data_IF_642950299935
#
_entry.id   IF_642950299935
#
_cell.length_a   1.000
_cell.length_b   1.000
_cell.length_c   1.000
_cell.angle_alpha   90.00
_cell.angle_beta   90.00
_cell.angle_gamma   90.00
#
_symmetry.space_group_name_H-M   'P 1'
#
loop_
_entity.id
_entity.type
_entity.pdbx_description
1 polymer ?
#
# COMPACT_ATOMS: atom_id res chain seq x y z
N UNK A 1 33.93 19.59 2.28
CA UNK A 1 32.73 20.14 0.58
C UNK A 1 32.31 19.14 0.60
N UNK A 2 30.90 19.11 0.03
CA UNK A 2 29.67 18.05 -0.06
C UNK A 2 30.65 17.37 -1.30
N UNK A 3 31.35 17.63 -2.60
CA UNK A 3 31.94 16.43 -3.03
C UNK A 3 32.71 15.91 -3.30
N UNK A 4 33.18 15.68 -2.20
CA UNK A 4 34.79 15.39 -1.44
C UNK A 4 34.25 13.56 -0.58
N UNK A 5 35.08 12.30 -1.04
CA UNK A 5 35.18 10.96 -0.37
C UNK A 5 35.03 11.41 1.21
N UNK A 6 35.05 12.37 1.57
CA UNK A 6 34.73 12.15 3.24
C UNK A 6 33.88 12.69 3.73
N UNK A 7 32.70 13.34 2.84
CA UNK A 7 31.66 13.54 3.00
C UNK A 7 30.66 13.07 3.50
N UNK A 8 30.28 12.96 4.60
CA UNK A 8 29.27 12.07 4.83
C UNK A 8 27.33 12.55 5.02
N UNK A 9 26.84 11.27 4.89
CA UNK A 9 25.37 12.17 5.09
C UNK A 9 25.00 11.58 6.01
N UNK A 10 23.94 13.12 7.62
CA UNK A 10 23.88 12.53 8.70
C UNK A 10 22.72 12.86 8.64
N UNK A 11 22.48 11.57 9.49
CA UNK A 11 20.59 11.33 10.01
C UNK A 11 20.56 11.55 11.27
N UNK A 12 20.22 12.98 11.79
CA UNK A 12 19.87 12.79 13.34
C UNK A 12 18.62 12.39 13.51
N UNK A 13 18.98 11.51 14.66
CA UNK A 13 17.44 11.07 14.91
C UNK A 13 17.25 10.71 16.29
N UNK A 14 16.13 11.61 16.39
CA UNK A 14 15.35 12.10 17.77
C UNK A 14 14.55 10.34 18.20
N UNK A 15 15.30 9.88 19.70
CA UNK A 15 14.60 8.47 20.14
C UNK A 15 13.78 8.86 21.24
N UNK A 16 13.89 9.57 22.40
CA UNK A 16 12.69 10.22 23.27
C UNK A 16 13.18 11.57 23.62
N UNK A 17 11.78 12.08 23.93
CA UNK A 17 11.42 13.34 24.27
C UNK A 17 12.21 13.69 25.44
N UNK A 18 11.43 14.67 26.60
CA UNK A 18 11.70 15.04 28.30
C UNK A 18 10.98 14.24 28.38
N UNK A 19 9.90 13.70 28.16
CA UNK A 19 9.26 12.95 28.89
C UNK A 19 9.30 11.39 28.16
N UNK A 20 9.39 9.95 29.21
CA UNK A 20 9.19 8.70 28.95
C UNK A 20 8.40 8.25 29.84
N UNK A 21 7.67 7.17 29.39
CA UNK A 21 7.06 6.22 30.01
C UNK A 21 8.08 5.43 31.38
N UNK A 22 7.59 5.46 32.29
CA UNK A 22 7.89 4.61 33.43
C UNK A 22 8.87 2.93 33.52
N UNK A 23 7.75 2.50 32.63
CA UNK A 23 7.57 1.32 32.53
C UNK A 23 8.70 1.29 31.02
N UNK A 24 9.12 2.11 30.44
CA UNK A 24 10.36 1.87 29.39
C UNK A 24 11.68 1.28 29.60
N UNK A 25 12.06 0.17 29.32
CA UNK A 25 13.26 -0.20 30.02
C UNK A 25 14.64 0.10 28.72
N UNK A 26 13.98 0.04 27.26
CA UNK A 26 15.27 -0.53 26.34
C UNK A 26 14.11 0.04 25.35
N UNK A 27 15.05 1.27 24.69
CA UNK A 27 15.13 1.14 22.76
C UNK A 27 16.09 0.48 22.10
N UNK A 28 15.99 0.54 20.64
CA UNK A 28 16.03 -0.44 19.68
C UNK A 28 15.70 0.12 18.19
N UNK A 29 17.58 0.83 17.91
CA UNK A 29 17.42 1.51 16.74
C UNK A 29 18.04 0.45 15.68
N UNK A 30 17.02 0.16 14.91
CA UNK A 30 17.63 0.36 13.32
C UNK A 30 17.43 0.98 12.48
N UNK A 31 18.35 0.93 11.34
CA UNK A 31 19.14 1.81 10.35
C UNK A 31 19.24 0.82 8.92
N UNK A 32 18.16 0.85 8.13
CA UNK A 32 18.51 -0.01 6.58
C UNK A 32 18.87 0.79 5.50
N UNK A 33 19.99 1.72 4.88
CA UNK A 33 19.93 2.42 3.37
C UNK A 33 20.95 1.41 2.44
N UNK A 34 20.41 1.31 0.95
CA UNK A 34 21.04 0.48 0.18
C UNK A 34 21.59 -0.71 0.27
N UNK A 35 20.93 -1.53 1.35
CA UNK A 35 21.45 -2.95 1.83
C UNK A 35 22.25 -3.00 2.91
N UNK A 36 22.70 -2.10 3.32
CA UNK A 36 23.79 -1.83 4.55
C UNK A 36 22.59 -1.85 5.96
N UNK A 37 22.94 -2.19 6.95
CA UNK A 37 21.99 -2.42 8.20
C UNK A 37 22.77 -2.48 9.51
N UNK A 38 22.77 -1.41 9.87
CA UNK A 38 22.58 -0.72 11.27
C UNK A 38 21.77 -1.42 12.66
N UNK A 39 22.44 -1.69 13.41
CA UNK A 39 21.86 -1.53 14.59
C UNK A 39 22.51 -1.39 16.14
N UNK A 40 21.06 -0.88 16.88
CA UNK A 40 22.09 -0.42 18.07
C UNK A 40 20.92 -0.27 19.61
N UNK A 41 21.43 -0.56 20.31
CA UNK A 41 20.85 -0.16 21.25
C UNK A 41 20.83 0.76 22.45
N UNK A 42 19.75 0.85 23.13
CA UNK A 42 19.93 2.57 24.04
C UNK A 42 19.55 1.88 24.95
N UNK A 43 19.50 1.95 26.90
CA UNK A 43 18.79 1.94 28.05
C UNK A 43 17.48 3.46 28.18
N UNK A 44 16.76 2.84 28.11
CA UNK A 44 15.68 3.85 28.51
C UNK A 44 16.34 5.25 28.69
N UNK A 45 16.28 6.63 28.32
CA UNK A 45 16.66 7.79 29.17
C UNK A 45 16.00 8.80 28.62
N UNK A 46 15.64 10.15 28.78
CA UNK A 46 15.03 10.93 28.33
C UNK A 46 16.06 11.96 27.31
N UNK A 47 15.53 12.55 26.46
CA UNK A 47 16.43 13.36 24.93
C UNK A 47 18.07 12.75 24.40
N UNK A 48 17.26 11.21 24.64
CA UNK A 48 17.76 10.35 23.93
C UNK A 48 18.15 11.14 22.53
N UNK A 49 19.50 11.38 21.47
CA UNK A 49 19.34 11.95 20.20
C UNK A 49 20.31 11.20 19.80
N UNK A 50 20.26 10.55 18.56
CA UNK A 50 21.18 9.49 17.83
C UNK A 50 21.99 10.25 16.59
N UNK A 51 22.94 10.47 16.46
CA UNK A 51 23.66 10.37 14.72
C UNK A 51 23.84 9.64 14.70
N UNK A 52 23.79 8.61 13.16
CA UNK A 52 24.00 7.72 12.41
C UNK A 52 24.62 8.61 11.14
N UNK A 53 26.24 8.71 10.81
CA UNK A 53 26.61 8.62 9.67
C UNK A 53 27.00 7.40 8.67
N UNK A 54 26.37 8.31 7.38
CA UNK A 54 26.32 6.94 6.62
C UNK A 54 27.12 7.57 5.09
N UNK A 55 28.23 6.58 4.99
CA UNK A 55 29.76 7.45 3.91
C UNK A 55 28.87 7.13 2.76
N UNK A 56 27.50 7.32 2.31
CA UNK A 56 27.08 7.50 0.59
C UNK A 56 27.97 5.98 0.07
N UNK A 57 27.78 4.76 0.66
CA UNK A 57 27.79 3.39 0.32
C UNK A 57 26.86 2.17 0.35
N UNK A 58 26.55 1.58 -0.29
CA UNK A 58 25.97 0.40 -0.88
C UNK A 58 26.86 -0.40 0.09
N UNK A 59 25.73 -1.63 0.61
CA UNK A 59 26.27 -3.14 1.89
C UNK A 59 28.03 -3.66 0.60
N UNK A 60 28.10 -3.37 -0.97
CA UNK A 60 29.14 -4.30 -1.39
C UNK A 60 30.30 -2.76 -1.80
N UNK A 61 30.08 -1.60 -1.01
CA UNK A 61 31.02 -0.46 -1.08
C UNK A 61 31.23 0.14 -2.23
N UNK A 62 30.07 0.28 -3.01
CA UNK A 62 30.30 0.83 -4.08
C UNK A 62 29.40 2.21 -3.75
N UNK A 63 29.91 3.38 -4.51
CA UNK A 63 29.71 4.57 -4.20
C UNK A 63 27.84 4.57 -4.46
N UNK A 64 27.19 5.09 -3.52
CA UNK A 64 25.40 5.31 -4.13
C UNK A 64 25.52 6.74 -4.20
N UNK A 65 24.80 6.95 -5.47
CA UNK A 65 24.80 8.49 -6.20
C UNK A 65 23.41 9.02 -6.39
N UNK A 66 23.27 10.24 -6.49
CA UNK A 66 21.71 11.08 -5.93
C UNK A 66 21.47 10.78 -4.85
N UNK A 67 19.97 10.48 -4.92
CA UNK A 67 19.24 10.34 -3.16
C UNK A 67 18.80 9.24 -3.30
N UNK A 68 19.03 8.77 -1.25
CA UNK A 68 18.73 7.02 -1.15
C UNK A 68 17.71 7.32 -0.39
N UNK A 69 16.70 5.79 0.15
CA UNK A 69 16.17 5.82 1.16
C UNK A 69 17.22 5.31 1.99
N UNK A 70 16.57 6.30 3.46
CA UNK A 70 16.83 5.10 4.29
C UNK A 70 15.65 4.96 5.55
N UNK A 71 16.09 3.89 5.61
CA UNK A 71 14.56 2.80 6.50
C UNK A 71 15.07 3.39 8.22
N UNK A 72 14.74 4.06 8.75
CA UNK A 72 14.61 3.83 10.28
C UNK A 72 13.71 3.63 10.82
N UNK A 73 14.33 1.93 11.76
CA UNK A 73 13.12 1.50 12.85
C UNK A 73 13.39 2.01 13.94
N UNK A 74 12.35 2.38 14.87
CA UNK A 74 12.64 2.32 16.81
C UNK A 74 11.82 1.61 17.59
N UNK A 75 12.20 0.93 17.86
CA UNK A 75 11.64 -0.03 18.88
C UNK A 75 11.65 0.15 20.26
N UNK A 76 10.55 0.10 21.37
CA UNK A 76 10.57 0.57 22.56
C UNK A 76 9.71 -0.91 23.19
N UNK A 77 11.16 -1.13 24.17
CA UNK A 77 10.58 -2.22 25.01
C UNK A 77 10.39 -1.79 26.69
N UNK A 78 9.00 -2.34 26.69
CA UNK A 78 8.77 -2.04 28.03
C UNK A 78 8.90 -3.10 28.76
N UNK A 79 8.71 -3.06 30.45
CA UNK A 79 8.93 -4.13 31.38
C UNK A 79 8.00 -5.10 31.40
N UNK A 80 6.75 -5.07 31.26
CA UNK A 80 5.72 -5.76 31.45
C UNK A 80 5.12 -6.71 29.46
N UNK A 81 5.69 -5.94 28.48
CA UNK A 81 5.38 -6.52 27.34
C UNK A 81 6.59 -7.11 26.61
N UNK A 82 5.77 -8.93 26.25
CA UNK A 82 6.61 -9.45 25.48
C UNK A 82 7.06 -8.81 24.48
N UNK A 83 6.36 -8.14 23.52
CA UNK A 83 6.55 -7.58 22.41
C UNK A 83 7.04 -6.09 22.16
N UNK A 84 8.13 -5.67 21.42
CA UNK A 84 8.67 -4.65 21.39
C UNK A 84 7.87 -3.57 20.51
N UNK A 85 7.48 -2.57 20.41
CA UNK A 85 6.40 -1.45 19.61
C UNK A 85 7.73 -1.02 18.96
N UNK A 86 7.57 -1.35 17.58
CA UNK A 86 8.17 -0.83 16.07
C UNK A 86 7.17 0.13 15.28
N UNK A 87 8.05 1.41 15.58
CA UNK A 87 7.86 2.36 14.83
C UNK A 87 8.68 2.51 13.40
N UNK A 88 8.29 2.52 12.18
CA UNK A 88 9.15 2.58 11.13
C UNK A 88 8.49 4.18 10.08
N UNK A 89 9.76 4.41 10.10
CA UNK A 89 10.26 5.49 8.93
C UNK A 89 10.91 5.71 7.79
N UNK A 90 10.79 6.28 6.44
CA UNK A 90 11.34 6.33 5.93
C UNK A 90 11.89 7.78 5.51
N UNK A 91 13.35 8.26 5.20
CA UNK A 91 13.76 9.12 4.88
C UNK A 91 14.69 9.38 3.71
N UNK A 92 14.40 10.10 2.83
CA UNK A 92 15.35 10.48 1.86
C UNK A 92 16.56 10.95 2.45
N UNK A 93 17.87 10.25 2.00
CA UNK A 93 19.23 11.08 2.41
C UNK A 93 20.14 11.29 1.22
N UNK A 94 21.06 11.80 1.13
CA UNK A 94 21.62 12.45 -0.27
C UNK A 94 22.81 11.49 -0.29
N UNK A 95 22.80 10.89 -1.60
CA UNK A 95 24.30 9.82 -1.68
C UNK A 95 25.35 10.81 -2.19
N UNK A 96 26.58 10.24 -3.08
CA UNK A 96 27.31 11.07 -3.63
C UNK A 96 26.90 11.66 -4.71
N UNK A 97 27.54 13.22 -5.44
CA UNK A 97 27.45 14.10 -5.99
C UNK A 97 28.35 13.18 -7.12
N UNK A 98 27.61 13.13 -8.47
CA UNK A 98 28.26 12.88 -9.69
C UNK A 98 29.50 13.84 -10.23
N UNK A 99 30.82 13.15 -10.26
CA UNK A 99 31.69 14.22 -10.35
C UNK A 99 31.75 14.28 -12.45
N UNK A 100 31.20 16.10 -12.59
CA UNK A 100 31.03 16.64 -13.96
C UNK A 100 31.94 16.23 -14.27
N UNK A 101 33.42 16.58 -14.05
CA UNK A 101 34.58 16.59 -14.44
C UNK A 101 35.55 15.45 -14.05
N UNK A 102 36.02 14.53 -14.88
CA UNK A 102 37.81 13.89 -14.37
C UNK A 102 38.59 14.57 -13.69
N UNK A 103 38.65 16.10 -13.12
CA UNK A 103 39.52 16.56 -13.44
C UNK A 103 40.37 16.83 -11.39
N UNK A 104 40.79 15.86 -11.36
CA UNK A 104 41.29 15.93 -9.83
C UNK A 104 39.97 16.30 -8.52
N UNK A 105 38.97 16.04 -8.68
CA UNK A 105 37.79 16.31 -8.07
C UNK A 105 37.43 18.06 -8.83
N UNK A 106 37.62 18.91 -9.31
CA UNK A 106 37.00 19.93 -9.93
C UNK A 106 36.36 20.09 -11.05
N UNK A 107 35.51 21.19 -11.54
CA UNK A 107 34.66 20.61 -12.11
C UNK A 107 34.98 22.25 -13.22
N UNK A 108 34.27 21.66 -14.42
CA UNK A 108 34.21 23.20 -15.51
C UNK A 108 32.79 24.08 -15.17
N UNK A 109 32.50 25.23 -15.29
CA UNK A 109 31.73 25.90 -14.97
C UNK A 109 30.30 25.74 -15.72
N UNK A 110 31.01 25.57 -16.90
CA UNK A 110 29.98 24.86 -18.34
C UNK A 110 29.88 23.75 -18.57
N UNK A 111 30.19 22.90 -17.97
CA UNK A 111 30.04 21.25 -17.97
C UNK A 111 29.34 20.68 -16.92
N UNK A 112 28.32 20.59 -17.33
CA UNK A 112 26.92 20.07 -16.48
C UNK A 112 26.98 18.50 -16.95
N UNK A 113 26.12 17.91 -15.81
CA UNK A 113 25.98 16.33 -16.02
C UNK A 113 24.86 16.03 -15.57
N UNK A 114 23.53 15.22 -16.13
CA UNK A 114 21.92 15.11 -16.22
C UNK A 114 22.16 14.03 -14.84
N UNK A 115 21.11 14.21 -13.74
CA UNK A 115 20.82 14.37 -12.27
C UNK A 115 22.04 15.68 -11.71
N UNK A 116 21.25 16.30 -12.18
CA UNK A 116 21.41 17.99 -12.21
C UNK A 116 22.94 18.70 -11.24
N UNK A 117 23.68 18.34 -11.48
CA UNK A 117 24.62 19.02 -10.74
C UNK A 117 25.42 19.76 -11.84
N UNK A 118 25.60 21.36 -11.81
CA UNK A 118 25.75 22.21 -12.53
C UNK A 118 27.67 22.66 -12.22
N UNK A 119 28.55 22.44 -12.86
CA UNK A 119 29.99 22.14 -12.88
C UNK A 119 30.05 24.01 -12.00
N UNK A 120 29.10 24.84 -12.15
CA UNK A 120 28.74 26.14 -10.96
C UNK A 120 28.84 25.71 -9.30
N UNK A 121 28.59 24.36 -9.26
CA UNK A 121 28.41 23.82 -7.84
C UNK A 121 26.65 24.01 -7.55
N UNK A 122 25.50 24.04 -8.52
CA UNK A 122 24.54 24.13 -8.09
C UNK A 122 24.12 22.93 -8.40
N UNK A 123 23.42 22.49 -7.42
CA UNK A 123 22.31 21.08 -7.09
C UNK A 123 21.08 21.69 -7.55
N UNK A 124 20.11 20.81 -8.80
CA UNK A 124 18.92 20.60 -8.90
C UNK A 124 17.99 19.24 -8.78
N UNK A 125 17.96 19.32 -7.67
CA UNK A 125 16.38 17.57 -7.52
C UNK A 125 15.86 17.86 -8.50
N UNK A 126 15.49 17.22 -9.96
CA UNK A 126 14.61 17.02 -10.39
C UNK A 126 12.90 16.08 -9.54
N UNK A 127 13.31 15.97 -8.66
CA UNK A 127 11.94 15.19 -7.76
C UNK A 127 11.56 16.26 -6.74
N UNK A 128 12.35 17.56 -6.67
CA UNK A 128 11.80 18.45 -5.92
C UNK A 128 10.98 19.75 -6.90
N UNK A 129 11.21 19.43 -8.18
CA UNK A 129 9.92 20.30 -9.39
C UNK A 129 8.73 19.69 -8.59
N UNK A 130 7.75 20.99 -9.25
CA UNK A 130 6.17 20.84 -8.78
C UNK A 130 5.87 19.23 -9.70
N UNK A 131 4.94 18.57 -9.00
CA UNK A 131 3.98 17.64 -9.69
C UNK A 131 3.61 17.94 -10.58
N UNK A 132 3.75 17.19 -11.43
CA UNK A 132 3.03 17.53 -13.29
C UNK A 132 1.98 15.75 -12.86
N UNK A 133 0.96 16.87 -14.10
CA UNK A 133 -0.36 15.79 -14.07
C UNK A 133 -0.65 15.49 -15.21
N UNK A 134 -0.60 14.48 -15.30
CA UNK A 134 -0.84 14.21 -17.35
C UNK A 134 -2.12 12.86 -16.87
N UNK A 135 -2.83 12.98 -18.22
CA UNK A 135 -3.98 11.62 -18.83
C UNK A 135 -2.94 10.72 -19.12
N UNK A 136 -2.82 9.43 -18.08
CA UNK A 136 -2.66 8.30 -18.59
C UNK A 136 -3.73 7.16 -19.44
N UNK A 137 -5.00 7.02 -19.14
CA UNK A 137 -6.06 6.71 -19.95
C UNK A 137 -7.48 7.33 -19.90
N UNK A 138 -7.96 7.51 -21.12
CA UNK A 138 -9.16 8.11 -21.15
C UNK A 138 -9.12 9.06 -22.21
N UNK A 139 -10.08 9.55 -22.68
CA UNK A 139 -10.17 10.36 -24.14
C UNK A 139 -11.32 11.35 -22.82
N UNK A 140 -10.55 12.64 -23.20
CA UNK A 140 -11.23 13.72 -23.03
C UNK A 140 -12.83 14.00 -23.75
N UNK A 141 -13.63 14.41 -22.59
CA UNK A 141 -15.07 14.92 -23.25
C UNK A 141 -15.56 13.20 -24.30
N UNK A 142 -15.48 12.30 -23.83
CA UNK A 142 -16.25 11.27 -24.82
C UNK A 142 -15.77 10.29 -23.36
N UNK A 143 -17.32 9.69 -23.71
CA UNK A 143 -17.66 8.30 -22.71
C UNK A 143 -17.82 7.11 -23.34
N UNK A 144 -17.89 6.18 -23.38
CA UNK A 144 -18.18 4.68 -23.92
C UNK A 144 -19.41 4.66 -23.18
N UNK A 145 -20.19 3.79 -24.35
CA UNK A 145 -21.51 3.49 -23.46
C UNK A 145 -21.42 2.26 -22.47
N UNK A 146 -23.22 2.46 -21.61
CA UNK A 146 -22.78 0.96 -20.51
C UNK A 146 -22.46 -0.37 -21.31
N UNK A 147 -22.92 -0.89 -22.31
CA UNK A 147 -23.03 -1.38 -23.26
C UNK A 147 -22.33 -2.41 -23.69
N UNK A 148 -21.04 -1.61 -23.43
CA UNK A 148 -19.46 -1.44 -23.92
C UNK A 148 -19.39 -2.44 -25.51
N UNK A 149 -20.41 -2.40 -26.23
CA UNK A 149 -20.26 -3.04 -27.38
C UNK A 149 -18.63 -2.90 -28.56
N UNK A 150 -18.33 -1.90 -27.79
CA UNK A 150 -17.23 -2.34 -29.25
C UNK A 150 -15.88 -1.59 -27.63
N UNK A 151 -15.95 -1.92 -26.55
CA UNK A 151 -14.85 -2.09 -26.12
C UNK A 151 -14.01 -3.70 -26.20
N UNK A 152 -12.98 -3.29 -26.60
CA UNK A 152 -11.46 -3.81 -27.17
C UNK A 152 -10.57 -3.57 -26.74
N UNK A 153 -9.43 -3.90 -26.74
CA UNK A 153 -7.91 -3.85 -26.32
C UNK A 153 -7.51 -2.79 -27.37
N UNK A 154 -7.02 -1.54 -26.63
CA UNK A 154 -6.81 0.11 -26.94
C UNK A 154 -5.34 0.27 -26.68
N UNK A 155 -5.06 0.85 -27.18
CA UNK A 155 -4.13 2.26 -26.41
C UNK A 155 -4.42 3.20 -25.42
N UNK A 156 -4.08 3.47 -24.61
CA UNK A 156 -4.36 3.61 -23.06
C UNK A 156 -5.49 5.01 -23.25
N UNK A 157 -4.81 5.99 -24.55
CA UNK A 157 -5.39 7.39 -24.64
C UNK A 157 -6.22 7.22 -25.75
N UNK A 158 -6.43 6.15 -26.39
CA UNK A 158 -7.81 6.09 -27.01
C UNK A 158 -8.88 5.32 -26.35
N UNK A 159 -8.97 4.74 -25.31
CA UNK A 159 -9.77 4.16 -24.55
C UNK A 159 -10.71 5.10 -23.62
N UNK A 160 -12.14 5.08 -24.47
CA UNK A 160 -12.87 5.92 -23.85
C UNK A 160 -13.72 4.76 -22.06
N UNK A 161 -13.32 5.95 -21.20
CA UNK A 161 -13.87 5.35 -19.64
C UNK A 161 -15.22 5.98 -19.86
N UNK A 162 -16.22 5.49 -18.39
CA UNK A 162 -17.95 5.54 -18.46
C UNK A 162 -17.58 6.52 -17.02
N UNK A 163 -16.76 5.42 -15.96
CA UNK A 163 -17.40 6.03 -14.59
C UNK A 163 -15.95 5.59 -13.53
N UNK A 164 -14.95 5.91 -14.02
CA UNK A 164 -13.99 5.08 -13.08
C UNK A 164 -13.84 5.40 -11.54
N UNK A 165 -14.06 4.63 -10.88
CA UNK A 165 -14.05 4.87 -9.42
C UNK A 165 -13.64 3.92 -8.23
N UNK A 166 -12.73 3.13 -9.45
CA UNK A 166 -11.61 2.30 -7.99
C UNK A 166 -10.02 1.87 -8.58
N UNK A 167 -9.59 1.59 -8.13
CA UNK A 167 -7.90 1.42 -8.76
C UNK A 167 -7.59 0.72 -8.19
N UNK A 168 -6.26 -0.08 -8.62
CA UNK A 168 -5.78 -0.76 -7.84
C UNK A 168 -4.08 -1.13 -8.26
N UNK A 169 -2.89 -1.35 -8.51
CA UNK A 169 -1.71 -1.90 -9.08
C UNK A 169 -1.41 -3.29 -8.27
N UNK A 170 -0.73 -4.05 -9.28
CA UNK A 170 -0.11 -5.06 -9.19
C UNK A 170 1.07 -5.18 -8.74
N UNK A 171 1.91 -6.33 -8.25
CA UNK A 171 3.33 -6.61 -8.06
C UNK A 171 3.99 -6.18 -9.23
N UNK A 172 3.38 -6.25 -10.36
CA UNK A 172 3.66 -6.52 -12.03
C UNK A 172 3.85 -4.80 -12.62
N UNK A 173 3.38 -3.98 -11.84
CA UNK A 173 2.89 -2.88 -12.23
C UNK A 173 1.93 -2.64 -13.18
N UNK A 174 0.99 -3.90 -13.58
CA UNK A 174 0.06 -3.80 -14.04
C UNK A 174 -1.26 -2.67 -13.01
N UNK A 175 -2.21 -2.40 -13.75
CA UNK A 175 -3.17 -1.13 -13.31
C UNK A 175 -4.42 -1.88 -13.82
N UNK A 176 -5.37 -1.97 -12.73
CA UNK A 176 -6.79 -2.30 -12.60
C UNK A 176 -7.37 -1.71 -12.70
N UNK A 177 -8.57 -0.94 -13.33
CA UNK A 177 -9.58 -0.13 -13.25
C UNK A 177 -10.93 -0.44 -13.08
N UNK A 178 -11.72 -0.29 -12.15
CA UNK A 178 -13.17 -0.28 -11.83
C UNK A 178 -14.03 1.10 -12.62
N UNK A 179 -14.36 0.71 -14.01
CA UNK A 179 -14.97 1.76 -14.55
C UNK A 179 -16.27 1.29 -15.05
N UNK A 180 -17.20 1.79 -13.61
CA UNK A 180 -18.79 0.93 -13.65
C UNK A 180 -18.48 -0.62 -13.78
N UNK A 181 -19.38 -1.18 -14.83
CA UNK A 181 -19.33 -2.37 -15.13
C UNK A 181 -18.71 -2.96 -15.72
N UNK A 182 -17.45 -2.33 -16.36
CA UNK A 182 -16.25 -2.95 -17.34
C UNK A 182 -14.84 -2.85 -16.08
N UNK A 183 -14.37 -3.73 -15.66
CA UNK A 183 -12.95 -3.65 -15.06
C UNK A 183 -11.60 -3.69 -16.43
N UNK A 184 -11.37 -2.65 -16.33
CA UNK A 184 -10.26 -2.48 -17.45
C UNK A 184 -8.77 -2.97 -16.31
N UNK A 185 -8.00 -3.42 -17.46
CA UNK A 185 -6.50 -3.86 -16.92
C UNK A 185 -5.42 -2.74 -18.17
N UNK A 186 -4.62 -2.47 -17.01
CA UNK A 186 -3.59 -1.51 -18.68
C UNK A 186 -1.71 -1.73 -17.97
N UNK A 187 -1.40 -2.12 -19.26
CA UNK A 187 -0.12 -2.58 -19.25
C UNK A 187 1.29 -1.83 -19.22
N UNK A 188 1.65 -0.91 -18.48
CA UNK A 188 2.66 0.05 -19.15
C UNK A 188 3.96 -0.27 -19.90
N UNK A 189 3.85 -1.72 -20.05
CA UNK A 189 5.08 -2.08 -21.20
C UNK A 189 4.47 -1.98 -22.61
N UNK A 190 3.09 -2.08 -22.96
CA UNK A 190 2.77 -2.00 -24.14
C UNK A 190 1.54 -0.76 -24.21
N UNK A 191 1.31 -0.05 -23.51
CA UNK A 191 0.72 1.17 -23.31
C UNK A 191 -0.68 0.72 -23.96
N UNK A 192 -0.92 -0.51 -23.81
CA UNK A 192 -2.45 -1.36 -23.86
C UNK A 192 -3.70 -1.32 -22.80
N UNK A 193 -4.98 -1.32 -22.67
CA UNK A 193 -5.98 -1.10 -21.89
C UNK A 193 -7.30 -2.32 -22.76
N UNK A 194 -6.67 -3.04 -21.61
CA UNK A 194 -8.44 -4.09 -22.17
C UNK A 194 -9.07 -4.62 -21.15
N UNK A 195 -10.65 -5.19 -21.76
CA UNK A 195 -11.83 -5.03 -20.66
C UNK A 195 -11.31 -6.65 -20.24
N UNK A 196 -11.20 -7.00 -19.01
CA UNK A 196 -10.97 -8.05 -18.03
C UNK A 196 -12.19 -8.71 -18.14
N UNK A 197 -13.46 -8.13 -16.99
CA UNK A 197 -14.35 -8.87 -16.27
C UNK A 197 -15.11 -7.60 -16.72
N UNK A 198 -16.79 -7.99 -16.84
CA UNK A 198 -17.98 -7.42 -16.86
C UNK A 198 -18.95 -7.72 -15.48
N UNK A 199 -19.52 -6.84 -14.82
CA UNK A 199 -19.91 -6.92 -13.67
C UNK A 199 -21.16 -6.46 -14.16
N UNK A 200 -22.24 -6.03 -13.01
CA UNK A 200 -23.89 -5.57 -13.19
C UNK A 200 -23.67 -4.22 -13.29
N UNK A 201 -25.12 -3.62 -14.22
CA UNK A 201 -24.72 -2.29 -15.15
C UNK A 201 -25.59 -1.27 -13.83
N UNK A 202 -25.25 -1.73 -12.63
CA UNK A 202 -26.47 -0.69 -11.78
C UNK A 202 -25.73 0.26 -11.16
N UNK A 203 -26.34 1.99 -11.15
CA UNK A 203 -25.55 3.01 -11.50
C UNK A 203 -24.82 3.51 -9.63
N UNK A 204 -25.89 2.76 -9.30
CA UNK A 204 -25.33 3.24 -7.40
C UNK A 204 -24.45 1.74 -6.77
N UNK A 205 -23.68 1.14 -7.46
CA UNK A 205 -23.12 -0.16 -6.97
C UNK A 205 -21.61 0.34 -6.94
N UNK A 206 -21.28 0.15 -5.95
CA UNK A 206 -20.18 0.48 -5.31
C UNK A 206 -19.24 -1.00 -5.13
N UNK A 207 -18.07 -1.14 -5.39
CA UNK A 207 -17.01 -2.10 -5.22
C UNK A 207 -15.87 -1.98 -4.94
N UNK A 208 -14.65 -2.24 -4.88
CA UNK A 208 -13.92 -2.08 -4.29
C UNK A 208 -12.44 -3.13 -4.78
N UNK A 209 -11.30 -2.94 -5.68
CA UNK A 209 -10.37 -3.78 -6.05
C UNK A 209 -9.36 -3.57 -5.29
N UNK A 210 -9.01 -4.57 -5.04
CA UNK A 210 -7.26 -5.24 -4.71
C UNK A 210 -6.36 -6.27 -5.53
N UNK A 211 -5.41 -6.09 -5.40
CA UNK A 211 -4.51 -7.21 -5.76
C UNK A 211 -3.66 -8.27 -4.62
N UNK A 212 -3.69 -9.79 -4.69
CA UNK A 212 -2.59 -10.27 -4.10
C UNK A 212 -1.22 -9.59 -4.40
N UNK A 213 -0.46 -9.37 -3.30
CA UNK A 213 0.96 -9.12 -3.53
C UNK A 213 1.47 -10.24 -3.66
N UNK A 214 1.58 -11.54 -3.72
CA UNK A 214 2.09 -12.82 -3.93
C UNK A 214 1.93 -13.18 -5.17
N UNK A 215 0.90 -13.23 -5.37
CA UNK A 215 0.25 -13.75 -6.93
C UNK A 215 0.05 -12.64 -7.99
N UNK A 216 -0.35 -10.84 -7.51
CA UNK A 216 -0.72 -10.33 -8.56
C UNK A 216 -2.17 -10.47 -9.19
N UNK A 217 -2.95 -11.86 -8.95
CA UNK A 217 -4.30 -11.97 -8.72
C UNK A 217 -5.23 -11.08 -8.37
N UNK A 218 -6.34 -10.38 -9.04
CA UNK A 218 -7.11 -9.28 -8.58
C UNK A 218 -8.28 -9.64 -8.04
N UNK A 219 -8.83 -9.21 -6.75
CA UNK A 219 -10.09 -9.54 -6.16
C UNK A 219 -10.61 -8.44 -6.05
N UNK A 220 -12.43 -8.90 -5.88
CA UNK A 220 -13.18 -7.27 -5.99
C UNK A 220 -14.47 -7.71 -4.88
N UNK A 221 -14.49 -7.44 -4.05
CA UNK A 221 -15.76 -6.89 -3.32
C UNK A 221 -16.79 -6.42 -4.04
N UNK A 222 -17.70 -8.00 -4.06
CA UNK A 222 -18.74 -7.11 -4.74
C UNK A 222 -20.07 -6.90 -3.86
N UNK A 223 -20.24 -5.94 -3.49
CA UNK A 223 -22.09 -5.43 -3.07
C UNK A 223 -23.02 -6.10 -3.45
N UNK A 224 -23.28 -6.44 -4.52
CA UNK A 224 -24.14 -6.53 -5.41
C UNK A 224 -24.46 -8.38 -5.50
N UNK A 225 -23.50 -8.87 -5.39
CA UNK A 225 -23.52 -10.36 -5.45
C UNK A 225 -23.43 -11.08 -3.85
N UNK A 226 -23.14 -9.48 -3.05
CA UNK A 226 -23.00 -10.17 -1.52
C UNK A 226 -21.83 -11.03 -1.77
N UNK A 227 -20.96 -11.09 -2.76
CA UNK A 227 -19.50 -11.82 -2.26
C UNK A 227 -18.13 -11.05 -2.63
N UNK A 228 -17.10 -11.76 -2.23
CA UNK A 228 -15.62 -11.47 -2.53
C UNK A 228 -15.31 -12.72 -3.83
N UNK A 229 -15.23 -12.08 -5.16
CA UNK A 229 -14.98 -12.83 -6.06
C UNK A 229 -13.19 -12.33 -6.17
N UNK A 230 -12.49 -13.43 -7.49
CA UNK A 230 -11.52 -13.00 -8.14
C UNK A 230 -11.21 -13.69 -9.39
N UNK A 231 -10.34 -12.30 -10.29
CA UNK A 231 -10.46 -12.53 -11.72
C UNK A 231 -9.77 -14.39 -11.54
N UNK A 232 -10.23 -14.61 -12.96
CA UNK A 232 -9.68 -16.14 -13.79
C UNK A 232 -8.32 -16.23 -14.27
N UNK A 233 -8.48 -15.02 -15.56
CA UNK A 233 -7.80 -15.29 -16.44
C UNK A 233 -7.57 -13.37 -16.87
N UNK A 234 -6.55 -13.30 -17.49
CA UNK A 234 -6.25 -12.16 -18.06
C UNK A 234 -5.80 -12.25 -19.85
N UNK A 235 -5.36 -13.11 -20.14
CA UNK A 235 -5.39 -13.43 -21.45
C UNK A 235 -6.73 -14.61 -22.28
N UNK A 236 -6.72 -14.94 -23.06
CA UNK A 236 -7.97 -15.49 -24.19
C UNK A 236 -9.09 -15.64 -23.02
N UNK A 237 -9.74 -14.48 -22.92
CA UNK A 237 -11.32 -14.78 -22.38
C UNK A 237 -12.29 -14.68 -22.98
N UNK A 238 -12.96 -15.68 -23.15
CA UNK A 238 -14.54 -16.29 -23.77
C UNK A 238 -15.23 -15.51 -23.01
N UNK A 239 -16.03 -15.24 -22.20
CA UNK A 239 -16.96 -14.70 -21.76
C UNK A 239 -16.73 -13.06 -20.28
N UNK A 240 -16.52 -12.05 -20.58
CA UNK A 240 -16.61 -10.76 -19.42
C UNK A 240 -17.52 -11.12 -18.29
N UNK A 241 -18.20 -12.11 -18.35
CA UNK A 241 -19.45 -11.81 -17.30
C UNK A 241 -19.61 -13.00 -16.39
N UNK A 242 -18.19 -13.67 -16.94
CA UNK A 242 -18.31 -15.07 -16.51
C UNK A 242 -16.48 -15.46 -15.79
N UNK A 243 -15.89 -14.51 -15.80
CA UNK A 243 -14.88 -14.35 -16.30
C UNK A 243 -13.81 -14.01 -14.24
N UNK A 244 -14.69 -15.20 -13.29
CA UNK A 244 -14.49 -14.73 -12.19
C UNK A 244 -14.52 -16.19 -11.51
N UNK A 245 -14.27 -16.31 -10.19
CA UNK A 245 -14.22 -17.32 -9.10
C UNK A 245 -14.78 -16.63 -7.54
N UNK A 246 -15.58 -17.51 -7.01
CA UNK A 246 -16.01 -16.94 -5.70
C UNK A 246 -14.75 -17.49 -4.52
N UNK A 247 -14.63 -16.53 -3.96
CA UNK A 247 -14.07 -16.54 -2.92
C UNK A 247 -14.63 -16.70 -1.75
N UNK A 248 -14.84 -15.61 -1.16
CA UNK A 248 -16.18 -15.53 0.11
C UNK A 248 -17.26 -15.15 -0.16
N UNK A 249 -18.63 -15.78 0.25
CA UNK A 249 -19.88 -15.01 0.35
C UNK A 249 -20.69 -16.63 -0.48
N UNK A 250 -22.28 -16.79 0.03
CA UNK A 250 -22.68 -17.76 -0.78
C UNK A 250 -23.97 -16.94 -1.45
N UNK A 251 -23.67 -15.85 -1.54
CA UNK A 251 -24.93 -14.72 -2.22
C UNK A 251 -25.86 -14.27 -1.62
N UNK A 252 -26.11 -14.98 -0.39
CA UNK A 252 -27.61 -14.71 0.48
C UNK A 252 -26.93 -13.39 1.03
N UNK A 253 -28.40 -12.54 1.27
CA UNK A 253 -28.17 -11.26 2.23
C UNK A 253 -28.09 -11.61 3.47
N UNK A 254 -27.18 -11.37 3.98
CA UNK A 254 -27.25 -11.76 5.90
C UNK A 254 -28.27 -10.79 6.58
N UNK A 255 -29.29 -10.75 7.00
CA UNK A 255 -29.98 -10.07 7.66
C UNK A 255 -29.55 -9.79 8.84
N UNK A 256 -29.27 -9.51 9.92
CA UNK A 256 -29.07 -9.31 11.03
C UNK A 256 -30.03 -9.18 11.79
N UNK A 257 -30.53 -10.22 12.56
CA UNK A 257 -31.72 -9.89 13.92
C UNK A 257 -30.49 -10.04 15.32
N UNK A 258 -31.31 -8.93 15.48
CA UNK A 258 -30.19 -8.38 16.87
C UNK A 258 -30.98 -9.55 18.03
N UNK A 259 -31.76 -10.11 18.28
CA UNK A 259 -32.54 -11.17 18.56
C UNK A 259 -31.89 -12.96 18.88
N UNK A 260 -31.10 -13.16 17.82
CA UNK A 260 -30.50 -14.30 17.84
C UNK A 260 -28.90 -14.47 17.55
N UNK A 261 -28.23 -13.76 17.90
CA UNK A 261 -26.81 -13.94 17.57
C UNK A 261 -26.49 -14.33 16.57
N UNK A 262 -27.21 -13.76 15.31
CA UNK A 262 -26.24 -14.37 13.69
C UNK A 262 -24.92 -13.60 13.30
N UNK A 263 -24.13 -14.98 13.37
CA UNK A 263 -22.63 -14.51 13.40
C UNK A 263 -22.46 -14.58 11.44
N UNK A 264 -23.46 -14.90 10.62
CA UNK A 264 -23.11 -14.75 9.03
C UNK A 264 -22.42 -15.62 9.11
N UNK A 265 -21.72 -16.58 9.38
CA UNK A 265 -21.39 -18.05 9.52
C UNK A 265 -19.87 -17.57 9.45
N UNK A 266 -19.53 -16.59 10.48
CA UNK A 266 -18.44 -16.70 11.17
C UNK A 266 -17.60 -18.17 11.71
N UNK A 267 -16.45 -17.93 11.77
CA UNK A 267 -15.94 -19.64 11.93
C UNK A 267 -16.32 -20.80 10.83
N UNK A 268 -16.75 -20.24 9.62
CA UNK A 268 -17.25 -21.51 8.83
C UNK A 268 -16.03 -21.33 7.48
N UNK A 269 -16.35 -21.88 6.41
CA UNK A 269 -15.81 -22.05 4.94
C UNK A 269 -16.24 -20.70 4.60
N UNK A 270 -15.24 -20.09 3.99
CA UNK A 270 -15.70 -19.01 3.03
C UNK A 270 -16.71 -19.07 2.32
N UNK A 271 -16.74 -20.00 1.38
CA UNK A 271 -18.19 -20.31 0.47
C UNK A 271 -19.47 -20.35 1.25
N UNK A 272 -19.56 -20.51 2.35
CA UNK A 272 -20.87 -20.95 2.96
C UNK A 272 -21.48 -19.22 4.05
N UNK A 273 -20.30 -18.67 4.06
CA UNK A 273 -20.83 -17.20 4.97
C UNK A 273 -21.15 -16.51 3.78
N UNK A 274 -22.19 -15.40 4.43
CA UNK A 274 -23.15 -14.90 4.22
C UNK A 274 -22.80 -13.66 4.23
N UNK A 275 -22.86 -12.50 3.26
CA UNK A 275 -22.26 -10.98 3.24
C UNK A 275 -23.53 -10.74 3.42
N UNK A 276 -23.29 -8.86 4.10
CA UNK A 276 -24.54 -7.71 4.69
C UNK A 276 -24.13 -7.50 3.93
N UNK A 277 -23.13 -6.41 3.71
CA UNK A 277 -22.52 -4.90 2.65
C UNK A 277 -21.18 -5.17 3.03
N UNK A 278 -20.50 -5.95 1.90
CA UNK A 278 -19.07 -5.86 1.89
C UNK A 278 -18.88 -4.48 1.09
N UNK A 279 -17.82 -4.20 1.79
CA UNK A 279 -16.88 -2.73 1.23
C UNK A 279 -15.75 -3.16 0.73
N UNK A 280 -14.66 -2.49 1.32
CA UNK A 280 -12.98 -2.30 0.85
C UNK A 280 -12.53 -3.98 1.38
N UNK A 281 -11.97 -4.15 1.03
CA UNK A 281 -10.84 -4.81 0.95
C UNK A 281 -9.25 -4.93 0.59
N UNK A 282 -8.39 -5.94 1.28
CA UNK A 282 -7.25 -5.75 1.21
C UNK A 282 -6.45 -7.11 1.71
N UNK A 283 -5.12 -7.38 1.07
CA UNK A 283 -4.38 -8.69 1.34
C UNK A 283 -3.11 -8.51 1.75
N UNK A 284 -3.22 -8.89 3.18
CA UNK A 284 -2.13 -8.86 3.80
C UNK A 284 -0.35 -9.78 2.78
N UNK A 285 0.76 -9.23 3.20
CA UNK A 285 2.36 -10.36 3.01
C UNK A 285 1.81 -11.80 2.88
N UNK A 286 1.12 -11.90 3.29
CA UNK A 286 1.10 -13.46 3.91
C UNK A 286 -0.15 -14.33 2.97
N UNK A 287 -1.28 -13.16 2.15
CA UNK A 287 -2.12 -13.67 1.82
C UNK A 287 -3.60 -13.88 2.45
N UNK A 288 -3.75 -13.36 3.49
CA UNK A 288 -4.71 -13.03 4.51
C UNK A 288 -5.73 -11.72 3.62
N UNK A 289 -7.16 -12.17 4.08
CA UNK A 289 -7.74 -11.26 3.18
C UNK A 289 -8.57 -10.73 4.00
N UNK A 290 -8.64 -9.25 4.18
CA UNK A 290 -9.18 -8.97 4.96
C UNK A 290 -10.37 -7.81 4.85
N UNK A 291 -11.34 -7.81 4.86
CA UNK A 291 -12.61 -7.06 4.61
C UNK A 291 -13.81 -6.41 4.98
N UNK A 292 -13.93 -5.81 4.89
CA UNK A 292 -15.18 -4.66 5.84
C UNK A 292 -16.49 -5.63 5.53
N UNK A 293 -17.51 -5.80 6.26
CA UNK A 293 -18.73 -6.38 6.32
C UNK A 293 -20.01 -5.10 6.58
N UNK A 294 -20.25 -4.63 6.59
CA UNK A 294 -21.19 -3.52 7.14
C UNK A 294 -20.49 -2.81 8.35
N UNK A 295 -20.78 -2.99 9.32
CA UNK A 295 -19.48 -2.23 10.56
C UNK A 295 -18.80 -3.42 11.08
N UNK A 296 -19.00 -4.64 10.78
CA UNK A 296 -17.29 -5.21 10.71
C UNK A 296 -16.27 -5.57 10.07
N UNK A 297 -15.25 -6.01 10.59
CA UNK A 297 -13.94 -6.33 10.01
C UNK A 297 -13.85 -7.81 10.06
N UNK A 298 -13.75 -8.38 8.71
CA UNK A 298 -13.59 -10.14 8.90
C UNK A 298 -11.97 -10.55 7.94
N UNK A 299 -12.16 -11.62 8.61
CA UNK A 299 -10.29 -12.23 8.07
C UNK A 299 -11.15 -13.34 7.34
N UNK A 300 -10.54 -13.69 6.11
CA UNK A 300 -10.26 -14.95 5.48
C UNK A 300 -8.50 -15.29 6.04
N UNK A 301 -8.22 -16.54 6.77
CA UNK A 301 -7.09 -17.36 7.10
C UNK A 301 -7.20 -18.24 5.41
N UNK A 302 -6.03 -17.62 5.10
CA UNK A 302 -5.41 -18.73 3.71
C UNK A 302 -5.70 -20.23 4.28
N UNK A 303 -5.11 -20.47 5.38
CA UNK A 303 -4.41 -22.26 6.12
C UNK A 303 -5.92 -22.67 6.25
N UNK A 304 -6.63 -22.44 7.05
CA UNK A 304 -8.06 -22.88 7.12
C UNK A 304 -9.11 -22.46 6.20
N UNK A 305 -9.17 -21.65 5.41
CA UNK A 305 -10.43 -21.00 4.41
C UNK A 305 -11.69 -20.28 5.65
N UNK A 306 -11.46 -20.41 6.54
CA UNK A 306 -12.18 -19.87 7.31
C UNK A 306 -12.22 -18.35 7.46
N UNK A 307 -14.03 -17.83 7.82
CA UNK A 307 -13.94 -16.62 7.57
C UNK A 307 -14.20 -16.39 9.24
N UNK A 308 -13.41 -15.48 9.88
CA UNK A 308 -13.62 -14.86 11.18
C UNK A 308 -13.82 -13.87 11.50
N UNK A 309 -14.23 -13.24 12.46
CA UNK A 309 -14.80 -11.63 12.78
C UNK A 309 -13.39 -11.32 13.41
N UNK A 310 -12.75 -10.03 13.02
CA UNK A 310 -12.01 -9.29 13.26
C UNK A 310 -12.09 -8.29 14.56
N UNK A 311 -12.82 -7.49 13.93
CA UNK A 311 -13.34 -6.03 14.80
C UNK A 311 -14.89 -5.75 14.67
N UNK A 312 -15.78 -5.16 15.83
CA UNK A 312 -16.94 -5.17 15.50
C UNK A 312 -17.71 -5.60 15.88
N UNK A 313 -19.06 -5.28 16.37
CA UNK A 313 -20.37 -6.37 16.43
C UNK A 313 -21.49 -5.95 15.82
N UNK A 314 -22.77 -6.16 15.33
CA UNK A 314 -23.83 -5.73 15.08
C UNK A 314 -24.60 -5.60 16.58
N UNK A 315 -24.27 -6.20 17.54
CA UNK A 315 -25.05 -6.02 18.72
C UNK A 315 -24.56 -4.17 19.57
N UNK A 316 -25.39 -3.74 19.94
CA UNK A 316 -25.46 -1.93 20.15
C UNK A 316 -25.42 -2.45 21.83
N UNK A 317 -24.47 -3.17 22.23
CA UNK A 317 -24.15 -3.21 23.76
C UNK A 317 -23.48 -1.62 24.43
N UNK A 318 -24.49 -1.11 25.23
CA UNK A 318 -24.54 0.05 25.44
C UNK A 318 -23.72 -0.03 26.75
N UNK A 319 -23.17 -0.89 26.83
CA UNK A 319 -22.43 -1.11 28.17
C UNK A 319 -20.58 -1.27 28.26
N UNK A 320 -20.27 -1.59 26.92
CA UNK A 320 -18.67 -2.06 26.59
C UNK A 320 -18.28 -1.27 25.58
N UNK A 321 -19.01 -0.27 24.77
CA UNK A 321 -17.87 0.82 23.78
C UNK A 321 -17.41 2.17 24.72
N UNK A 322 -16.34 1.83 24.93
CA UNK A 322 -15.65 2.87 25.52
C UNK A 322 -15.29 3.72 24.02
N UNK A 323 -15.60 4.84 24.09
CA UNK A 323 -15.60 5.59 23.45
C UNK A 323 -13.74 6.23 23.23
N UNK A 324 -13.56 6.14 21.99
CA UNK A 324 -12.04 5.90 21.52
C UNK A 324 -11.76 7.68 21.79
N UNK A 325 -10.62 7.51 22.57
CA UNK A 325 -9.25 8.38 22.61
C UNK A 325 -8.55 9.32 22.07
N UNK A 326 -8.06 10.35 21.82
CA UNK A 326 -7.23 10.58 20.62
C UNK A 326 -5.58 10.29 20.75
N UNK A 327 -5.60 10.17 22.07
CA UNK A 327 -3.90 10.05 22.60
C UNK A 327 -3.85 8.32 22.89
N UNK A 328 -4.68 7.82 22.65
CA UNK A 328 -4.33 5.72 22.90
C UNK A 328 -5.08 5.11 21.59
N UNK A 329 -3.82 3.79 21.64
CA UNK A 329 -4.16 2.56 20.92
C UNK A 329 -4.93 1.55 21.90
N UNK A 330 -5.68 0.71 21.09
CA UNK A 330 -6.75 -0.13 22.07
C UNK A 330 -6.44 -1.20 21.34
N UNK A 331 -6.62 -2.00 22.18
CA UNK A 331 -6.32 -3.67 21.58
C UNK A 331 -7.88 -3.81 21.28
N UNK A 332 -8.43 -4.89 19.94
CA UNK A 332 -9.24 -5.22 19.75
C UNK A 332 -10.22 -6.26 20.61
N UNK A 333 -9.56 -6.91 21.50
CA UNK A 333 -10.35 -7.66 22.25
C UNK A 333 -10.83 -7.00 23.41
N UNK A 334 -10.73 -5.98 23.46
CA UNK A 334 -11.15 -4.54 24.49
C UNK A 334 -12.37 -3.96 23.81
#
# INVERSE_FOLDING_TARGET
>A
SSSTRRYQSILTIVLTGNHIDDDLIQLHLSISIEGTFFMKKFHADTNLIYEYEWPRRNAYDQNVHGLAEAIVSIGYEYMNCNQIDWYRKSVKITGQDIPTANIGGWTFNVHHKLNIQAGDGTNMLLTDSPLQFSTLIGVRDQSRSIDCRNCYENQALLTKLLNPTSLTVSNDGTIYIGDLNIIWMYRSATNLVKPVLELNEQYTYKYYLTTDPVDGRLYISDYYRRQIIRLIKTDSIENLKQNYEIVVGDGHYCALDLIQNITCGDEQLAKHVSLSYPKGLTIDRYGTIYFIDGQRIRKLSIDNSHVTNLVGSYEYQIDYHKQLSCNRTYSLDQ
#
